data_IF_135870657638
#
_entry.id   IF_135870657638
#
_cell.length_a   1.000
_cell.length_b   1.000
_cell.length_c   1.000
_cell.angle_alpha   90.00
_cell.angle_beta   90.00
_cell.angle_gamma   90.00
#
_symmetry.space_group_name_H-M   'P 1'
#
loop_
_entity.id
_entity.type
_entity.pdbx_description
1 polymer ?
#
# COMPACT_ATOMS: atom_id res chain seq x y z
N UNK A 1 -18.28 49.19 39.17
CA UNK A 1 -17.29 48.68 39.02
C UNK A 1 -17.22 47.20 38.57
N UNK A 2 -16.86 46.92 37.58
CA UNK A 2 -17.06 45.78 36.88
C UNK A 2 -17.21 44.13 36.91
N UNK A 3 -17.87 43.45 36.83
CA UNK A 3 -17.84 41.85 36.90
C UNK A 3 -17.18 41.59 35.81
N UNK A 4 -15.90 40.65 36.05
CA UNK A 4 -15.22 39.76 34.98
C UNK A 4 -16.04 38.66 34.47
N UNK A 5 -16.14 38.85 32.88
CA UNK A 5 -17.25 37.27 32.74
C UNK A 5 -15.82 36.41 33.02
N UNK A 6 -16.18 35.40 33.31
CA UNK A 6 -15.68 33.47 32.86
C UNK A 6 -15.54 33.73 32.12
N UNK A 7 -13.64 33.06 31.57
CA UNK A 7 -13.53 32.68 30.58
C UNK A 7 -13.89 31.20 30.57
N UNK A 8 -14.41 30.90 29.26
CA UNK A 8 -15.25 29.90 28.11
C UNK A 8 -14.24 28.60 28.18
N UNK A 9 -14.32 27.99 28.77
CA UNK A 9 -13.38 26.96 28.72
C UNK A 9 -13.68 25.84 27.44
N UNK A 10 -12.74 26.30 26.28
CA UNK A 10 -13.04 25.42 25.19
C UNK A 10 -12.95 23.82 25.36
N UNK A 11 -14.23 22.82 24.96
CA UNK A 11 -14.27 21.58 25.25
C UNK A 11 -13.09 21.17 24.29
N UNK A 12 -12.72 20.45 25.05
CA UNK A 12 -11.91 19.72 24.14
C UNK A 12 -12.72 18.33 23.45
N UNK A 13 -12.54 18.87 22.27
CA UNK A 13 -13.50 17.73 21.03
C UNK A 13 -12.01 16.46 21.01
N UNK A 14 -12.09 15.61 21.19
CA UNK A 14 -11.14 14.39 21.05
C UNK A 14 -11.40 14.05 19.44
N UNK A 15 -9.93 14.64 18.91
CA UNK A 15 -10.45 13.83 17.75
C UNK A 15 -10.49 12.43 17.67
N UNK A 16 -11.45 12.50 16.68
CA UNK A 16 -11.97 11.47 16.47
C UNK A 16 -10.64 9.73 15.92
N UNK A 17 -10.41 9.21 16.58
CA UNK A 17 -9.42 7.83 16.83
C UNK A 17 -9.53 7.06 15.35
N UNK A 18 -8.67 7.30 14.77
CA UNK A 18 -8.40 7.04 13.69
C UNK A 18 -8.76 5.26 13.30
N UNK A 19 -9.99 4.81 12.86
CA UNK A 19 -9.87 3.42 12.62
C UNK A 19 -8.70 2.38 12.39
N UNK A 20 -7.96 1.95 12.77
CA UNK A 20 -7.08 1.14 12.43
C UNK A 20 -7.07 -0.12 12.03
N UNK A 21 -6.93 -0.13 10.54
CA UNK A 21 -7.10 -1.89 9.81
C UNK A 21 -5.94 -2.87 10.38
N UNK A 22 -6.19 -3.64 11.22
CA UNK A 22 -4.91 -4.81 10.98
C UNK A 22 -5.07 -6.06 10.25
N UNK A 23 -4.24 -6.38 9.48
CA UNK A 23 -3.35 -7.38 8.54
C UNK A 23 -2.77 -8.09 8.95
N UNK A 24 -3.79 -9.71 8.76
CA UNK A 24 -3.05 -10.64 8.86
C UNK A 24 -1.82 -11.38 8.05
N UNK A 25 -0.90 -11.93 8.47
CA UNK A 25 0.49 -12.29 7.87
C UNK A 25 0.01 -12.98 6.61
N UNK A 26 -1.45 -14.21 6.63
CA UNK A 26 -1.76 -14.73 5.68
C UNK A 26 -3.03 -14.40 5.38
N UNK A 27 -3.50 -14.30 4.50
CA UNK A 27 -4.69 -13.67 4.39
C UNK A 27 -6.18 -14.57 3.39
N UNK A 28 -5.26 -15.77 3.23
CA UNK A 28 -5.91 -16.83 2.80
C UNK A 28 -6.21 -16.57 1.00
N UNK A 29 -6.22 -15.72 0.41
CA UNK A 29 -6.33 -15.18 -1.07
C UNK A 29 -5.30 -16.52 -1.69
N UNK A 30 -5.62 -16.57 -2.74
CA UNK A 30 -5.01 -17.37 -4.06
C UNK A 30 -4.24 -16.19 -5.24
N UNK A 31 -2.65 -16.87 -5.01
CA UNK A 31 -2.18 -15.50 -5.83
C UNK A 31 -2.71 -15.73 -7.36
N UNK A 32 -3.17 -14.28 -7.75
CA UNK A 32 -4.03 -14.42 -9.38
C UNK A 32 -3.45 -14.98 -10.12
N UNK A 33 -3.19 -15.50 -11.44
CA UNK A 33 -2.73 -15.63 -12.94
C UNK A 33 -1.88 -14.86 -13.56
N UNK A 34 -1.20 -14.96 -13.99
CA UNK A 34 -0.30 -13.95 -14.47
C UNK A 34 -1.06 -13.50 -16.04
N UNK A 35 -1.02 -12.05 -15.72
CA UNK A 35 -1.82 -11.56 -17.60
C UNK A 35 -1.00 -12.34 -18.61
N UNK A 36 -1.70 -12.94 -19.44
CA UNK A 36 -1.08 -13.79 -20.89
C UNK A 36 -0.70 -13.04 -21.99
N UNK A 37 -0.13 -11.48 -21.57
CA UNK A 37 0.20 -10.41 -21.84
C UNK A 37 1.76 -10.40 -23.30
N UNK A 38 2.34 -11.03 -22.36
CA UNK A 38 3.74 -11.12 -22.38
C UNK A 38 4.40 -12.10 -21.64
N UNK A 39 5.42 -12.82 -22.31
CA UNK A 39 6.61 -13.73 -21.26
C UNK A 39 7.09 -13.31 -20.18
N UNK A 40 6.96 -13.77 -19.38
CA UNK A 40 7.23 -13.69 -17.79
C UNK A 40 8.33 -14.48 -17.61
N UNK A 41 9.33 -13.38 -16.88
CA UNK A 41 10.43 -14.08 -16.55
C UNK A 41 10.41 -14.91 -15.03
N UNK A 42 11.28 -15.47 -14.63
CA UNK A 42 11.27 -15.78 -13.13
C UNK A 42 11.01 -15.37 -11.93
N UNK A 43 11.70 -13.97 -12.36
CA UNK A 43 11.90 -13.15 -11.44
C UNK A 43 10.49 -12.31 -11.60
N UNK A 44 10.23 -12.07 -12.63
CA UNK A 44 8.64 -11.44 -12.69
C UNK A 44 7.44 -12.19 -12.19
N UNK A 45 7.81 -13.99 -12.22
CA UNK A 45 6.96 -14.38 -11.62
C UNK A 45 6.53 -14.39 -10.17
N UNK A 46 8.16 -14.33 -9.73
CA UNK A 46 8.19 -14.62 -7.90
C UNK A 46 7.75 -13.39 -7.45
N UNK A 47 8.12 -12.29 -7.81
CA UNK A 47 7.65 -10.85 -7.77
C UNK A 47 6.30 -10.52 -7.58
N UNK A 48 5.78 -10.94 -8.60
CA UNK A 48 4.24 -11.09 -8.75
C UNK A 48 3.57 -11.81 -7.78
N UNK A 49 4.08 -13.20 -7.57
CA UNK A 49 3.15 -13.73 -5.78
C UNK A 49 4.26 -13.31 -4.45
N UNK A 50 5.05 -12.59 -4.40
CA UNK A 50 5.18 -11.69 -3.44
C UNK A 50 4.22 -10.69 -3.13
N UNK A 51 3.90 -9.88 -4.37
CA UNK A 51 2.96 -9.38 -4.12
C UNK A 51 1.69 -9.15 -3.81
N UNK A 52 1.24 -10.56 -4.04
CA UNK A 52 0.08 -11.27 -4.22
C UNK A 52 -0.36 -11.53 -3.14
N UNK A 53 0.77 -12.32 -2.24
CA UNK A 53 0.95 -12.92 -0.66
C UNK A 53 0.89 -12.03 0.38
N UNK A 54 1.23 -11.24 -0.05
CA UNK A 54 1.64 -10.02 1.00
C UNK A 54 0.37 -9.69 1.88
N UNK A 55 0.44 -8.88 2.93
CA UNK A 55 -0.90 -8.97 4.12
C UNK A 55 -1.68 -7.63 3.01
N UNK A 56 -1.11 -6.88 3.03
CA UNK A 56 -1.45 -5.54 1.63
C UNK A 56 -2.41 -6.01 0.62
N UNK A 57 -2.56 -7.07 0.29
CA UNK A 57 -2.91 -7.69 -1.01
C UNK A 57 -4.63 -8.25 -0.68
N UNK A 58 -4.64 -8.30 0.77
CA UNK A 58 -5.85 -8.71 1.44
C UNK A 58 -6.71 -7.03 1.39
N UNK A 59 -6.35 -5.82 0.86
CA UNK A 59 -7.15 -5.20 0.41
C UNK A 59 -7.28 -4.41 -0.74
N UNK A 60 -6.42 -5.32 -1.98
CA UNK A 60 -6.73 -5.09 -2.86
C UNK A 60 -7.85 -5.69 -4.15
N UNK A 61 -8.60 -5.17 -4.31
CA UNK A 61 -9.55 -5.77 -5.82
C UNK A 61 -8.50 -6.06 -6.84
N UNK A 62 -9.61 -6.98 -7.75
CA UNK A 62 -9.01 -7.52 -8.85
C UNK A 62 -8.69 -6.28 -9.55
N UNK A 63 -9.21 -5.29 -10.25
CA UNK A 63 -8.89 -4.14 -10.70
C UNK A 63 -7.20 -3.58 -10.80
N UNK A 64 -6.75 -4.32 -9.89
CA UNK A 64 -5.43 -3.73 -9.20
C UNK A 64 -4.03 -4.36 -9.99
N UNK A 65 -4.69 -5.41 -10.47
CA UNK A 65 -3.83 -6.65 -11.36
C UNK A 65 -2.99 -5.80 -12.31
N UNK A 66 -3.74 -5.55 -13.38
CA UNK A 66 -2.60 -4.46 -14.13
C UNK A 66 -1.66 -3.46 -13.51
N UNK A 67 -1.82 -2.62 -12.60
CA UNK A 67 -1.17 -1.43 -11.86
C UNK A 67 0.09 -2.68 -11.19
N UNK A 68 -0.21 -3.68 -10.38
CA UNK A 68 0.87 -4.55 -9.95
C UNK A 68 1.95 -5.14 -10.85
N UNK A 69 1.07 -5.30 -11.99
CA UNK A 69 1.77 -6.17 -13.53
C UNK A 69 2.72 -4.76 -14.09
N UNK A 70 2.27 -3.70 -13.89
CA UNK A 70 3.02 -2.83 -14.57
C UNK A 70 3.76 -2.28 -13.60
N UNK A 71 4.13 -2.64 -12.05
CA UNK A 71 4.88 -2.73 -11.16
C UNK A 71 6.09 -3.42 -11.33
N UNK A 72 5.43 -4.66 -11.75
CA UNK A 72 6.48 -5.81 -11.48
C UNK A 72 7.60 -5.65 -12.39
N UNK A 73 7.05 -5.09 -13.84
CA UNK A 73 7.63 -5.27 -15.12
C UNK A 73 8.57 -3.95 -15.25
N UNK A 74 8.10 -3.02 -14.12
CA UNK A 74 9.36 -1.78 -13.94
C UNK A 74 10.46 -2.10 -12.91
N UNK A 75 9.85 -2.92 -11.95
CA UNK A 75 11.36 -2.89 -10.90
C UNK A 75 12.04 -3.97 -11.73
N UNK A 76 11.57 -5.15 -12.41
CA UNK A 76 12.40 -5.86 -13.25
C UNK A 76 13.36 -5.49 -14.18
N UNK A 77 12.82 -4.40 -14.96
CA UNK A 77 13.55 -3.85 -15.71
C UNK A 77 14.44 -2.47 -15.02
N UNK A 78 14.38 -2.29 -14.04
CA UNK A 78 14.95 -1.66 -13.14
C UNK A 78 16.69 -2.15 -12.41
N UNK A 79 16.37 -3.59 -12.15
CA UNK A 79 17.18 -4.88 -11.66
C UNK A 79 18.36 -4.98 -13.17
N UNK A 80 18.02 -4.43 -14.35
CA UNK A 80 19.00 -5.18 -15.22
C UNK A 80 19.56 -3.37 -15.57
N UNK A 81 18.60 -2.64 -15.85
CA UNK A 81 19.08 -0.86 -16.08
C UNK A 81 18.43 0.02 -15.76
N UNK A 82 19.06 1.25 -15.92
CA UNK A 82 18.15 2.17 -15.55
C UNK A 82 16.97 2.45 -16.06
N UNK A 83 16.08 2.71 -15.19
CA UNK A 83 14.75 3.33 -15.84
C UNK A 83 14.58 4.93 -15.97
N UNK A 84 13.61 5.56 -16.53
CA UNK A 84 13.71 6.62 -16.50
C UNK A 84 12.79 7.62 -15.23
N UNK A 85 13.14 8.62 -14.93
CA UNK A 85 12.80 9.22 -13.85
C UNK A 85 10.94 9.18 -13.21
N UNK A 86 10.37 9.12 -14.64
CA UNK A 86 9.03 9.20 -14.57
C UNK A 86 8.42 7.87 -14.66
N UNK A 87 9.20 6.54 -14.70
CA UNK A 87 9.00 5.34 -14.44
C UNK A 87 9.71 5.37 -13.08
N UNK A 88 10.51 5.45 -12.31
CA UNK A 88 11.09 5.33 -10.72
C UNK A 88 10.06 6.18 -10.03
N UNK A 89 8.87 7.73 -10.63
CA UNK A 89 8.14 8.05 -9.57
C UNK A 89 7.07 7.66 -9.81
N UNK A 90 6.22 6.95 -10.77
CA UNK A 90 5.34 5.61 -11.26
C UNK A 90 5.10 4.23 -9.69
N UNK A 91 6.36 4.16 -10.21
CA UNK A 91 6.60 2.93 -8.79
C UNK A 91 6.87 3.68 -7.91
N UNK A 92 7.31 4.79 -7.16
CA UNK A 92 7.00 5.27 -5.90
C UNK A 92 5.52 5.14 -5.60
N UNK A 93 4.67 6.33 -6.48
CA UNK A 93 3.76 6.29 -6.17
C UNK A 93 2.50 5.47 -6.34
N UNK A 94 3.30 4.19 -6.66
CA UNK A 94 2.25 2.46 -6.69
C UNK A 94 2.54 1.90 -5.71
N UNK A 95 3.72 2.03 -5.46
CA UNK A 95 4.02 1.29 -3.83
C UNK A 95 3.27 1.74 -2.61
N UNK A 96 3.53 3.56 -2.80
CA UNK A 96 2.34 4.01 -1.75
C UNK A 96 0.91 4.07 -1.63
N UNK A 97 0.51 3.77 -3.52
CA UNK A 97 -0.93 3.96 -3.44
C UNK A 97 -1.50 2.20 -2.87
N UNK A 98 -0.66 1.19 -3.00
CA UNK A 98 -1.04 -0.15 -2.67
C UNK A 98 -0.55 -0.68 -1.19
N UNK A 99 0.07 0.54 -0.60
CA UNK A 99 0.13 0.52 0.98
C UNK A 99 1.11 -0.65 1.18
N UNK A 100 2.49 -0.58 0.70
CA UNK A 100 3.55 -1.67 0.31
C UNK A 100 4.79 -1.26 1.52
N UNK A 101 4.98 0.25 1.47
CA UNK A 101 5.45 1.03 2.56
C UNK A 101 4.95 1.31 3.79
N UNK A 102 5.98 0.86 5.11
CA UNK A 102 5.58 1.55 6.19
C UNK A 102 4.53 3.06 6.16
N UNK A 103 5.23 3.89 5.47
CA UNK A 103 4.55 5.44 5.55
C UNK A 103 3.06 5.06 4.79
N UNK A 104 2.96 4.13 3.90
CA UNK A 104 1.73 4.04 3.02
C UNK A 104 0.73 3.20 3.93
N UNK A 105 1.38 2.16 4.90
CA UNK A 105 0.43 1.70 5.64
C UNK A 105 0.27 2.31 6.41
N UNK A 106 1.14 3.26 7.13
CA UNK A 106 0.31 4.19 8.60
C UNK A 106 -0.91 5.46 7.85
N UNK A 107 -0.82 5.95 6.60
CA UNK A 107 -1.46 6.91 6.37
C UNK A 107 -3.06 5.84 6.02
N UNK A 108 -2.94 4.93 4.93
CA UNK A 108 -4.41 4.37 5.25
C UNK A 108 -4.59 3.64 6.30
N UNK A 109 -4.14 3.77 7.44
CA UNK A 109 -4.67 3.52 8.73
C UNK A 109 -4.23 1.58 8.76
N UNK A 110 -3.17 1.09 8.06
CA UNK A 110 -3.37 -0.42 7.82
C UNK A 110 -1.87 -0.83 9.10
N UNK A 111 -2.42 -1.71 9.82
CA UNK A 111 -1.08 -2.32 10.99
C UNK A 111 -0.99 -3.72 10.59
N UNK A 112 0.17 -4.43 10.37
CA UNK A 112 0.35 -5.56 10.39
C UNK A 112 0.30 -6.31 11.90
N UNK A 113 -0.90 -7.37 11.54
CA UNK A 113 -0.63 -8.51 13.00
C UNK A 113 0.92 -8.40 13.81
N UNK A 114 0.84 -8.81 15.13
CA UNK A 114 1.99 -9.25 15.55
C UNK A 114 1.67 -10.96 15.69
N UNK A 115 2.88 -11.91 15.06
CA UNK A 115 2.59 -12.64 15.45
C UNK A 115 3.17 -13.55 16.99
#
# INVERSE_FOLDING_TARGET
>A
MGTRPGAQRGGYVPRAAKTIRRLAMDHGYPVPDLPPVKEWTDYEQSLWAAYWQSPQAACWGDELRPVVAALVTLQAKQMVSSIAAHESKFVADTLDSLGVTPTAMARLGWELEDD
#
